data_IF_879675642495
#
_entry.id   IF_879675642495
#
_cell.length_a   1.000
_cell.length_b   1.000
_cell.length_c   1.000
_cell.angle_alpha   90.00
_cell.angle_beta   90.00
_cell.angle_gamma   90.00
#
_symmetry.space_group_name_H-M   'P 1'
#
loop_
_entity.id
_entity.type
_entity.pdbx_description
1 polymer ?
#
# COMPACT_ATOMS: atom_id res chain seq x y z
N UNK A 1 -16.46 7.04 24.83
CA UNK A 1 -16.84 5.83 24.39
C UNK A 1 -15.41 5.89 22.95
N UNK A 2 -14.70 4.93 22.61
CA UNK A 2 -13.77 5.08 21.48
C UNK A 2 -14.55 4.19 20.66
N UNK A 3 -15.20 4.84 19.35
CA UNK A 3 -15.05 4.39 18.08
C UNK A 3 -14.34 3.62 17.10
N UNK A 4 -14.65 2.61 16.94
CA UNK A 4 -13.71 1.87 15.84
C UNK A 4 -14.23 1.76 14.52
N UNK A 5 -13.67 2.23 13.58
CA UNK A 5 -14.11 2.10 12.34
C UNK A 5 -12.60 1.35 10.99
N UNK A 6 -13.66 0.29 10.65
CA UNK A 6 -12.38 -0.45 9.42
C UNK A 6 -13.21 -0.25 8.35
N UNK A 7 -11.87 0.12 7.59
CA UNK A 7 -12.26 0.51 5.87
C UNK A 7 -11.63 -0.70 5.00
N UNK A 8 -11.72 -1.38 4.20
CA UNK A 8 -11.39 -2.06 2.92
C UNK A 8 -10.87 -1.58 2.41
N UNK A 9 -9.42 -1.68 1.81
CA UNK A 9 -8.85 -0.81 1.15
C UNK A 9 -8.97 -1.86 -0.85
N UNK A 10 -8.68 -3.04 -0.56
CA UNK A 10 -8.68 -4.03 -1.25
C UNK A 10 -8.60 -5.61 -0.53
N UNK A 11 -8.70 -6.23 -1.93
CA UNK A 11 -8.24 -7.63 -1.51
C UNK A 11 -6.48 -8.01 -1.30
N UNK A 12 -6.63 -9.03 -0.35
CA UNK A 12 -4.92 -9.52 -0.72
C UNK A 12 -4.79 -10.17 -1.77
N UNK A 13 -3.36 -10.46 -2.18
CA UNK A 13 -3.66 -11.36 -3.65
C UNK A 13 -3.56 -12.81 -3.91
N UNK A 14 -4.17 -13.49 -3.68
CA UNK A 14 -4.02 -14.81 -3.83
C UNK A 14 -3.03 -15.34 -4.34
N UNK A 15 -1.98 -16.11 -3.15
CA UNK A 15 -0.40 -16.17 -3.29
C UNK A 15 0.09 -17.05 -2.03
N UNK A 16 0.55 -18.03 -2.37
CA UNK A 16 1.38 -19.05 -1.56
C UNK A 16 1.80 -18.04 -0.19
N UNK A 17 2.88 -17.07 -0.53
CA UNK A 17 3.81 -16.50 0.43
C UNK A 17 2.68 -15.20 0.34
N UNK A 18 2.71 -14.74 1.62
CA UNK A 18 1.84 -13.23 2.04
C UNK A 18 3.19 -12.52 1.76
N UNK A 19 2.59 -11.33 0.98
CA UNK A 19 3.66 -10.17 0.69
C UNK A 19 3.28 -9.05 1.16
N UNK A 20 1.62 -8.83 1.72
CA UNK A 20 1.17 -7.39 1.97
C UNK A 20 1.36 -7.55 3.80
N UNK A 21 1.50 -8.50 4.65
CA UNK A 21 1.46 -8.71 5.99
C UNK A 21 2.12 -9.57 6.69
N UNK A 22 3.41 -9.12 6.39
CA UNK A 22 4.47 -10.22 7.23
C UNK A 22 4.95 -9.58 8.05
N UNK A 23 6.26 -10.33 8.48
CA UNK A 23 6.94 -9.68 9.71
C UNK A 23 8.30 -9.09 9.00
N UNK A 24 8.56 -8.97 7.67
CA UNK A 24 9.63 -7.93 7.68
C UNK A 24 8.96 -7.06 6.93
N UNK A 25 8.06 -6.53 7.07
CA UNK A 25 7.39 -5.44 6.29
C UNK A 25 7.41 -4.33 7.66
N UNK A 26 8.00 -3.15 7.55
CA UNK A 26 8.52 -2.45 9.28
C UNK A 26 7.18 -1.12 9.34
N UNK A 27 6.63 -0.53 8.13
CA UNK A 27 5.70 -0.01 7.54
C UNK A 27 4.81 -0.13 6.77
N UNK A 28 3.26 -0.49 7.35
CA UNK A 28 2.16 -0.46 6.58
C UNK A 28 1.72 0.76 6.05
N UNK A 29 1.80 1.27 6.97
CA UNK A 29 1.56 2.99 7.03
C UNK A 29 2.05 3.74 7.45
N UNK A 30 2.35 5.19 7.01
CA UNK A 30 2.52 6.30 7.74
C UNK A 30 1.86 7.87 7.62
N UNK A 31 2.45 8.47 8.10
CA UNK A 31 1.60 9.53 8.42
C UNK A 31 2.56 11.05 8.40
N UNK A 32 2.41 11.61 7.43
CA UNK A 32 3.11 13.13 7.16
C UNK A 32 2.22 14.13 6.43
N UNK A 33 2.21 15.33 7.11
CA UNK A 33 1.61 16.49 6.70
C UNK A 33 0.32 16.31 6.99
N UNK A 34 0.00 15.73 7.81
CA UNK A 34 -2.03 15.65 7.87
C UNK A 34 -2.66 14.69 6.76
N UNK A 35 -1.27 14.09 5.41
CA UNK A 35 -1.87 12.69 5.19
C UNK A 35 -1.99 11.67 5.74
N UNK A 36 -2.20 10.16 5.81
CA UNK A 36 -1.83 8.76 6.16
C UNK A 36 -1.67 8.44 4.63
N UNK A 37 -0.40 7.54 4.20
CA UNK A 37 -0.17 7.20 3.47
C UNK A 37 -0.35 5.53 3.80
N UNK A 38 -0.27 4.40 2.23
CA UNK A 38 0.02 2.85 2.85
C UNK A 38 0.05 2.33 1.21
N UNK A 39 1.08 1.68 1.43
CA UNK A 39 1.12 0.88 0.07
C UNK A 39 1.21 -0.75 0.32
N UNK A 40 0.58 -1.33 -1.07
CA UNK A 40 0.16 -2.53 -0.82
C UNK A 40 -0.32 -3.23 -2.26
N UNK A 41 0.74 -4.54 -2.05
CA UNK A 41 -0.20 -5.44 -3.26
C UNK A 41 -1.55 -5.74 -3.83
N UNK A 42 -2.24 -5.78 -5.29
CA UNK A 42 -3.18 -6.26 -5.23
C UNK A 42 -2.78 -7.50 -6.19
N UNK A 43 -3.83 -8.17 -6.31
CA UNK A 43 -3.69 -9.13 -8.05
C UNK A 43 -4.12 -7.99 -9.01
N UNK A 44 -3.52 -8.24 -10.71
CA UNK A 44 -3.49 -7.48 -11.69
C UNK A 44 -5.09 -6.79 -12.23
N UNK A 45 -4.98 -5.89 -11.73
CA UNK A 45 -6.62 -5.07 -12.49
C UNK A 45 -6.37 -5.62 -13.83
N UNK A 46 -5.46 -5.40 -14.85
CA UNK A 46 -5.57 -5.71 -16.19
C UNK A 46 -5.85 -6.65 -16.97
N UNK A 47 -5.82 -7.85 -16.06
CA UNK A 47 -6.44 -9.48 -16.53
C UNK A 47 -5.08 -9.61 -17.06
N UNK A 48 -3.94 -9.10 -16.91
CA UNK A 48 -2.99 -10.21 -17.02
C UNK A 48 -2.42 -11.70 -16.60
N UNK A 49 -3.14 -12.43 -15.59
CA UNK A 49 -2.93 -13.56 -15.89
C UNK A 49 -3.12 -13.78 -14.07
N UNK A 50 -3.23 -14.68 -13.63
CA UNK A 50 -2.63 -15.70 -11.83
C UNK A 50 -1.31 -15.34 -11.64
N UNK A 51 -0.97 -14.84 -10.92
CA UNK A 51 0.36 -14.28 -10.37
C UNK A 51 0.62 -13.17 -10.49
N UNK A 52 0.06 -12.40 -11.11
CA UNK A 52 0.88 -10.90 -11.37
C UNK A 52 0.24 -10.06 -10.46
N UNK A 53 1.13 -9.54 -9.79
CA UNK A 53 0.51 -8.49 -8.81
C UNK A 53 1.11 -6.78 -9.35
N UNK A 54 0.11 -5.93 -8.93
CA UNK A 54 0.33 -4.21 -8.98
C UNK A 54 0.60 -3.80 -7.46
N UNK A 55 1.54 -2.80 -7.07
CA UNK A 55 2.04 -2.15 -6.45
C UNK A 55 0.97 -1.13 -6.01
N UNK A 56 0.35 -0.54 -5.35
CA UNK A 56 -0.84 0.32 -5.23
C UNK A 56 -0.07 1.41 -4.06
N UNK A 57 -0.01 2.46 -4.17
CA UNK A 57 -0.24 3.83 -3.25
C UNK A 57 -1.82 3.87 -2.97
N UNK A 58 -1.79 4.18 -1.87
CA UNK A 58 -3.24 4.95 -1.29
C UNK A 58 -2.97 6.06 -0.13
N UNK A 59 -3.92 7.00 -0.36
CA UNK A 59 -3.20 8.17 0.76
C UNK A 59 -5.31 8.41 0.98
N UNK A 60 -5.53 9.11 2.19
CA UNK A 60 -5.60 10.15 2.51
C UNK A 60 -5.61 11.18 3.62
N UNK A 61 -6.58 11.93 3.52
CA UNK A 61 -6.59 13.60 4.26
C UNK A 61 -6.63 13.17 6.23
N UNK A 62 -5.89 13.47 6.82
CA UNK A 62 -6.27 13.34 8.13
C UNK A 62 -6.75 14.46 8.93
N UNK A 63 -8.05 14.78 9.51
CA UNK A 63 -8.17 16.11 9.72
C UNK A 63 -7.22 16.21 11.42
N UNK A 64 -7.11 17.50 11.40
CA UNK A 64 -6.53 18.01 13.13
C UNK A 64 -7.06 17.74 14.18
N UNK A 65 -8.29 16.83 14.12
CA UNK A 65 -9.30 16.50 15.04
C UNK A 65 -9.08 14.98 15.34
N UNK A 66 -8.35 14.59 14.35
CA UNK A 66 -8.38 12.93 13.78
C UNK A 66 -9.72 12.18 13.96
N UNK A 67 -10.88 12.94 13.70
CA UNK A 67 -11.86 12.22 13.61
C UNK A 67 -11.86 12.45 11.70
N UNK A 68 -12.59 11.30 11.40
CA UNK A 68 -13.27 11.21 9.92
C UNK A 68 -14.36 11.96 9.32
N UNK A 69 -13.58 12.81 8.64
CA UNK A 69 -14.41 14.20 7.72
C UNK A 69 -14.72 13.32 6.46
N UNK A 70 -15.48 14.38 5.97
CA UNK A 70 -16.17 13.84 4.16
C UNK A 70 -15.31 13.73 3.57
N UNK A 71 -14.28 14.55 3.91
CA UNK A 71 -12.88 14.27 3.01
C UNK A 71 -11.74 13.13 3.12
N UNK A 72 -12.04 12.40 3.81
CA UNK A 72 -11.14 11.49 4.63
C UNK A 72 -11.07 9.99 3.28
N UNK A 73 -11.47 9.93 2.26
CA UNK A 73 -11.97 9.29 1.34
C UNK A 73 -10.23 8.75 0.94
N UNK A 74 -10.18 7.51 0.75
CA UNK A 74 -9.14 6.84 0.21
C UNK A 74 -8.91 6.87 -1.38
N UNK A 75 -7.62 7.64 -1.59
CA UNK A 75 -7.46 7.73 -3.04
C UNK A 75 -6.50 6.84 -3.32
N UNK A 76 -6.50 5.80 -4.24
CA UNK A 76 -5.81 5.07 -4.82
C UNK A 76 -5.17 5.18 -5.86
N UNK A 77 -3.78 5.00 -6.20
CA UNK A 77 -3.06 5.11 -7.61
C UNK A 77 -1.99 3.41 -7.58
N UNK A 78 -2.99 2.71 -8.82
CA UNK A 78 -1.58 1.58 -8.65
C UNK A 78 -0.70 1.81 -10.15
N UNK A 79 0.20 1.24 -9.66
CA UNK A 79 1.57 1.04 -10.29
C UNK A 79 1.04 0.61 -11.81
N UNK A 80 0.68 0.24 -12.39
CA UNK A 80 0.13 -0.84 -13.62
C UNK A 80 1.36 -0.89 -14.61
N UNK A 81 2.10 -0.25 -14.45
CA UNK A 81 3.58 -0.20 -15.58
C UNK A 81 4.62 -1.29 -14.80
N UNK A 82 4.12 -1.96 -14.38
CA UNK A 82 5.39 -2.92 -13.25
C UNK A 82 4.56 -3.90 -13.03
N UNK A 83 4.35 -5.30 -13.37
CA UNK A 83 4.42 -6.56 -13.01
C UNK A 83 5.18 -7.21 -12.30
N UNK A 84 4.68 -7.63 -11.07
CA UNK A 84 5.17 -8.51 -9.58
C UNK A 84 4.90 -9.80 -10.38
N UNK A 85 5.88 -10.85 -10.31
CA UNK A 85 5.41 -12.26 -10.67
C UNK A 85 5.78 -12.90 -9.65
N UNK A 86 6.98 -12.37 -8.78
CA UNK A 86 7.45 -13.77 -8.17
C UNK A 86 7.24 -14.04 -6.55
N UNK A 87 6.49 -14.68 -6.08
CA UNK A 87 5.86 -15.65 -4.94
C UNK A 87 6.89 -15.51 -4.42
N UNK A 88 7.40 -14.59 -3.36
CA UNK A 88 8.40 -14.39 -2.55
C UNK A 88 7.55 -13.91 -1.18
N UNK A 89 7.73 -13.91 0.07
CA UNK A 89 7.11 -13.24 1.40
C UNK A 89 8.44 -12.21 1.89
N UNK A 90 9.42 -11.84 1.19
CA UNK A 90 10.67 -10.90 1.35
C UNK A 90 10.18 -10.00 0.35
N UNK A 91 9.33 -10.03 -0.81
CA UNK A 91 9.22 -8.23 -1.93
C UNK A 91 8.14 -7.80 -1.23
N UNK A 92 8.59 -7.44 0.24
CA UNK A 92 7.44 -6.56 0.88
C UNK A 92 7.70 -5.02 0.45
N UNK A 93 6.36 -3.82 0.23
CA UNK A 93 6.69 -2.49 -0.16
C UNK A 93 7.38 -1.75 1.15
N UNK A 94 8.11 -0.83 0.82
CA UNK A 94 8.78 0.27 1.73
C UNK A 94 8.27 1.39 1.19
N UNK A 95 7.50 2.18 1.81
CA UNK A 95 6.93 3.83 1.62
C UNK A 95 7.68 4.69 3.02
N UNK A 96 8.04 5.75 1.94
CA UNK A 96 8.43 6.89 2.75
C UNK A 96 8.27 8.02 2.38
N UNK A 97 7.73 8.93 2.90
CA UNK A 97 7.12 10.74 2.07
C UNK A 97 8.16 11.90 3.02
N UNK A 98 8.75 12.38 2.02
CA UNK A 98 9.41 13.64 2.33
C UNK A 98 8.79 14.77 2.96
N UNK A 99 8.92 15.01 4.61
CA UNK A 99 8.08 15.94 5.15
C UNK A 99 8.02 17.42 4.00
N UNK A 100 9.52 17.77 3.81
CA UNK A 100 9.91 18.99 3.21
C UNK A 100 8.64 19.15 1.97
N UNK A 101 8.82 18.16 0.89
CA UNK A 101 8.11 18.58 -0.63
C UNK A 101 6.98 17.55 -0.70
N UNK A 102 6.45 16.78 0.49
CA UNK A 102 5.77 15.67 0.10
C UNK A 102 5.80 14.44 -1.01
N UNK A 103 7.63 14.28 -1.53
CA UNK A 103 7.58 13.46 -2.39
C UNK A 103 7.12 11.94 -1.92
N UNK A 104 7.16 11.08 -2.52
CA UNK A 104 7.05 9.64 -2.12
C UNK A 104 7.73 8.87 -2.69
N UNK A 105 8.31 8.32 -1.68
CA UNK A 105 9.39 6.96 -1.92
C UNK A 105 8.91 5.91 -1.82
N UNK A 106 9.02 5.03 -2.86
CA UNK A 106 8.69 3.35 -3.02
C UNK A 106 9.51 2.36 -2.67
N UNK A 107 9.91 1.67 -2.44
CA UNK A 107 11.06 0.26 -2.72
C UNK A 107 9.72 -1.12 -2.51
N UNK A 108 9.73 -1.63 -3.84
CA UNK A 108 9.37 -3.01 -3.59
C UNK A 108 9.97 -3.93 -4.45
N UNK A 109 9.74 -5.47 -4.52
CA UNK A 109 10.27 -6.33 -5.62
C UNK A 109 11.91 -6.35 -5.73
N UNK A 110 12.77 -6.68 -4.43
CA UNK A 110 13.73 -6.50 -4.51
C UNK A 110 14.74 -7.57 -4.37
N UNK A 111 13.96 -8.79 -4.14
CA UNK A 111 14.33 -9.78 -3.30
C UNK A 111 14.15 -11.25 -5.16
N UNK A 112 14.79 -12.29 -5.07
CA UNK A 112 14.43 -12.62 -6.51
C UNK A 112 14.00 -12.31 -7.86
N UNK A 113 14.84 -10.88 -8.19
CA UNK A 113 14.40 -10.21 -8.73
C UNK A 113 15.49 -10.58 -10.09
N UNK A 114 15.08 -11.38 -11.26
CA UNK A 114 15.80 -11.69 -12.71
C UNK A 114 16.37 -10.52 -13.32
#
# INVERSE_FOLDING_TARGET
MLKETTVILAKDPDRVHRINANSFQQNAITTVNGWQYTAFYTDAINGEGPGICHVNVSRRMICASGAPGPSQTWVNLALDDYNQSVDDGHNTISIGVCKGDGTIHVAFDHHCDQ
#
